data_IF_071339371710
#
_entry.id   IF_071339371710
#
_cell.length_a   1.000
_cell.length_b   1.000
_cell.length_c   1.000
_cell.angle_alpha   90.00
_cell.angle_beta   90.00
_cell.angle_gamma   90.00
#
_symmetry.space_group_name_H-M   'P 1'
#
loop_
_entity.id
_entity.type
_entity.pdbx_description
1 polymer ?
#
# COMPACT_ATOMS: atom_id res chain seq x y z
N UNK A 1 -36.59 5.30 -12.98
CA UNK A 1 -36.24 4.77 -11.67
C UNK A 1 -35.54 3.65 -12.30
N UNK A 2 -35.83 2.35 -13.32
CA UNK A 2 -35.09 1.09 -13.55
C UNK A 2 -33.85 1.39 -13.93
N UNK A 3 -33.86 2.38 -15.13
CA UNK A 3 -32.90 2.89 -16.02
C UNK A 3 -31.76 3.22 -15.39
N UNK A 4 -32.01 4.86 -14.67
CA UNK A 4 -31.22 5.66 -13.24
C UNK A 4 -30.14 4.30 -12.51
N UNK A 5 -31.59 3.75 -11.87
CA UNK A 5 -30.50 2.57 -11.25
C UNK A 5 -29.39 1.58 -11.75
N UNK A 6 -29.83 1.19 -12.93
CA UNK A 6 -28.81 0.60 -13.56
C UNK A 6 -27.26 1.16 -13.98
N UNK A 7 -27.45 2.78 -14.29
CA UNK A 7 -26.79 3.44 -14.16
C UNK A 7 -25.89 3.95 -13.47
N UNK A 8 -26.25 4.07 -12.23
CA UNK A 8 -25.76 4.53 -10.82
C UNK A 8 -24.90 2.91 -10.47
N UNK A 9 -25.09 1.63 -10.71
CA UNK A 9 -24.76 0.30 -10.49
C UNK A 9 -23.54 0.57 -11.15
N UNK A 10 -23.54 0.54 -12.20
CA UNK A 10 -22.55 0.71 -13.00
C UNK A 10 -21.44 1.79 -13.31
N UNK A 11 -21.70 2.73 -12.82
CA UNK A 11 -20.51 4.00 -12.18
C UNK A 11 -19.66 3.03 -10.81
N UNK A 12 -21.13 2.34 -10.17
CA UNK A 12 -20.06 2.02 -9.23
C UNK A 12 -19.16 0.14 -9.41
N UNK A 13 -19.52 0.14 -9.79
CA UNK A 13 -18.74 -1.17 -10.89
C UNK A 13 -17.22 -0.91 -11.52
N UNK A 14 -17.50 0.07 -12.55
CA UNK A 14 -16.84 0.98 -13.21
C UNK A 14 -15.08 1.41 -12.54
N UNK A 15 -15.81 1.89 -10.79
CA UNK A 15 -14.77 2.60 -10.02
C UNK A 15 -14.49 1.55 -9.42
N UNK A 16 -15.13 0.38 -9.81
CA UNK A 16 -14.40 -0.57 -8.57
C UNK A 16 -13.21 -1.31 -9.22
N UNK A 17 -13.16 -1.63 -10.46
CA UNK A 17 -12.98 -2.02 -11.70
C UNK A 17 -11.50 -1.38 -11.36
N UNK A 18 -11.77 0.15 -12.15
CA UNK A 18 -10.97 0.55 -12.41
C UNK A 18 -9.72 1.57 -11.45
N UNK A 19 -10.55 1.18 -10.06
CA UNK A 19 -9.53 1.32 -9.17
C UNK A 19 -8.81 -0.11 -8.44
N UNK A 20 -9.35 -1.11 -8.56
CA UNK A 20 -8.59 -2.05 -8.48
C UNK A 20 -7.62 -2.53 -9.45
N UNK A 21 -7.72 -2.24 -10.52
CA UNK A 21 -6.37 -2.75 -12.07
C UNK A 21 -5.20 -2.62 -11.24
N UNK A 22 -5.00 -1.04 -10.81
CA UNK A 22 -3.48 -0.90 -10.52
C UNK A 22 -2.85 -1.23 -9.81
N UNK A 23 -3.50 -2.04 -8.84
CA UNK A 23 -2.78 -3.06 -7.30
C UNK A 23 -2.98 -4.44 -7.68
N UNK A 24 -3.69 -4.88 -9.01
CA UNK A 24 -3.56 -6.70 -8.88
C UNK A 24 -2.69 -6.35 -10.09
N UNK A 25 -2.88 -5.83 -11.12
CA UNK A 25 -1.74 -5.34 -12.32
C UNK A 25 -1.32 -4.68 -12.72
N UNK A 26 0.39 -5.10 -12.92
CA UNK A 26 1.60 -4.24 -12.59
C UNK A 26 1.85 -3.16 -14.38
N UNK A 27 2.01 -2.51 -14.04
CA UNK A 27 2.11 -1.00 -15.04
C UNK A 27 0.68 -0.78 -15.59
N UNK A 28 -0.33 -0.33 -14.45
CA UNK A 28 -1.63 0.00 -14.81
C UNK A 28 -2.02 1.07 -13.96
N UNK A 29 -1.31 1.51 -13.38
CA UNK A 29 -1.38 2.95 -12.24
C UNK A 29 -1.99 3.76 -12.71
N UNK A 30 -1.47 4.08 -13.94
CA UNK A 30 -2.51 5.39 -14.90
C UNK A 30 -3.57 5.37 -14.87
N UNK A 31 -4.19 4.20 -14.51
CA UNK A 31 -5.87 4.12 -14.72
C UNK A 31 -6.55 4.89 -13.45
N UNK A 32 -5.76 4.71 -12.34
CA UNK A 32 -6.15 5.59 -10.82
C UNK A 32 -6.29 7.21 -11.29
N UNK A 33 -5.68 7.60 -11.97
CA UNK A 33 -5.99 9.25 -12.79
C UNK A 33 -7.41 9.31 -13.19
N UNK A 34 -7.97 8.07 -13.71
CA UNK A 34 -9.18 8.22 -14.26
C UNK A 34 -10.50 7.64 -13.40
N UNK A 35 -9.83 7.00 -11.86
CA UNK A 35 -10.77 5.59 -11.68
C UNK A 35 -11.77 6.46 -10.56
N UNK A 36 -11.30 7.52 -10.22
CA UNK A 36 -12.29 7.99 -9.42
C UNK A 36 -13.68 9.04 -9.99
N UNK A 37 -13.40 9.27 -11.00
CA UNK A 37 -14.76 9.86 -12.12
C UNK A 37 -15.53 9.55 -12.25
N UNK A 38 -15.56 8.08 -12.66
CA UNK A 38 -17.07 7.08 -12.73
C UNK A 38 -17.98 7.27 -10.56
N UNK A 39 -17.28 7.15 -9.65
CA UNK A 39 -17.68 7.70 -8.77
C UNK A 39 -18.08 8.85 -8.06
N UNK A 40 -17.52 10.07 -8.91
CA UNK A 40 -18.14 11.38 -8.88
C UNK A 40 -19.34 11.31 -9.96
N UNK A 41 -18.93 10.79 -10.78
CA UNK A 41 -20.64 11.20 -12.18
C UNK A 41 -21.62 10.12 -11.08
N UNK A 42 -21.33 9.52 -10.26
CA UNK A 42 -22.54 8.51 -9.55
C UNK A 42 -23.16 9.59 -8.65
N UNK A 43 -21.99 10.46 -8.01
CA UNK A 43 -23.00 11.45 -7.12
C UNK A 43 -23.79 12.50 -7.42
N UNK A 44 -22.96 13.23 -8.57
CA UNK A 44 -23.39 14.00 -9.54
C UNK A 44 -24.90 13.72 -9.91
N UNK A 45 -25.31 12.36 -10.51
CA UNK A 45 -26.70 11.31 -11.16
C UNK A 45 -27.25 11.31 -10.29
N UNK A 46 -26.49 11.26 -9.10
CA UNK A 46 -27.51 10.89 -8.00
C UNK A 46 -28.25 12.17 -7.00
N UNK A 47 -27.49 13.50 -7.50
CA UNK A 47 -27.86 14.10 -6.84
C UNK A 47 -28.84 14.97 -7.67
N UNK A 48 -28.78 15.10 -8.79
CA UNK A 48 -29.35 15.61 -9.96
C UNK A 48 -30.85 14.71 -10.07
N UNK A 49 -31.11 13.35 -9.37
CA UNK A 49 -32.04 12.70 -9.93
C UNK A 49 -32.99 12.70 -8.29
N UNK A 50 -32.04 13.32 -7.32
CA UNK A 50 -32.85 13.42 -5.83
C UNK A 50 -32.66 12.42 -5.60
N UNK A 51 -31.37 11.67 -5.78
CA UNK A 51 -31.89 9.62 -5.37
C UNK A 51 -31.55 10.07 -3.93
N UNK A 52 -32.39 8.88 -3.11
CA UNK A 52 -32.86 8.60 -1.63
C UNK A 52 -31.23 7.15 -1.31
N UNK A 53 -30.87 7.50 -0.35
CA UNK A 53 -29.93 6.64 0.22
C UNK A 53 -29.01 6.54 -0.29
N UNK A 54 -28.16 7.31 -1.06
CA UNK A 54 -27.17 7.02 -1.75
C UNK A 54 -25.41 6.55 -1.33
N UNK A 55 -25.44 6.40 -0.18
CA UNK A 55 -24.67 5.78 0.40
C UNK A 55 -24.11 4.75 0.10
N UNK A 56 -25.75 3.74 0.35
CA UNK A 56 -25.59 2.61 -0.38
C UNK A 56 -24.44 2.59 -1.79
N UNK A 57 -24.69 3.08 -2.68
CA UNK A 57 -23.77 3.18 -3.75
C UNK A 57 -22.05 3.22 -3.70
N UNK A 58 -21.97 4.39 -2.85
CA UNK A 58 -20.40 4.50 -2.99
C UNK A 58 -20.05 3.91 -1.39
N UNK A 59 -20.98 3.35 -0.37
CA UNK A 59 -20.77 1.92 0.52
C UNK A 59 -19.68 0.82 -0.27
N UNK A 60 -20.82 0.34 -1.32
CA UNK A 60 -20.45 -0.25 -2.01
C UNK A 60 -19.24 -0.47 -3.23
N UNK A 61 -19.55 1.00 -3.91
CA UNK A 61 -18.06 1.01 -4.40
C UNK A 61 -16.83 1.01 -3.57
N UNK A 62 -16.43 1.24 -2.15
CA UNK A 62 -15.66 0.78 -1.22
C UNK A 62 -15.61 -0.51 -0.92
N UNK A 63 -16.19 -1.26 -0.58
CA UNK A 63 -16.59 -2.23 -0.28
C UNK A 63 -15.93 -3.19 -1.84
N UNK A 64 -16.18 -2.86 -2.86
CA UNK A 64 -16.06 -4.12 -3.93
C UNK A 64 -14.59 -3.54 -4.24
N UNK A 65 -14.23 -2.73 -4.26
CA UNK A 65 -12.94 -2.19 -4.25
C UNK A 65 -12.03 -2.86 -3.07
N UNK A 66 -12.62 -2.54 -2.30
CA UNK A 66 -10.97 -3.40 -0.93
C UNK A 66 -11.56 -4.63 -1.65
N UNK A 67 -12.83 -5.58 -1.48
CA UNK A 67 -13.00 -6.79 -1.51
C UNK A 67 -11.74 -7.24 -2.91
N UNK A 68 -11.90 -6.92 -4.14
CA UNK A 68 -10.93 -7.22 -4.97
C UNK A 68 -9.79 -7.01 -5.25
N UNK A 69 -9.05 -5.52 -4.10
CA UNK A 69 -7.76 -5.47 -4.08
C UNK A 69 -7.34 -5.88 -2.78
N UNK A 70 -7.86 -6.69 -1.56
CA UNK A 70 -7.19 -7.26 -0.57
C UNK A 70 -7.63 -8.36 -0.16
N UNK A 71 -8.45 -9.32 -1.04
CA UNK A 71 -9.13 -10.22 -0.85
C UNK A 71 -8.36 -11.50 -0.14
N UNK A 72 -6.96 -11.37 -0.03
CA UNK A 72 -5.78 -12.15 -0.12
C UNK A 72 -5.40 -12.00 1.71
N UNK A 73 -6.01 -11.03 2.35
CA UNK A 73 -5.44 -10.88 3.73
C UNK A 73 -6.34 -12.09 4.30
N UNK A 74 -7.72 -12.81 3.46
CA UNK A 74 -8.67 -13.68 4.35
C UNK A 74 -7.66 -15.00 3.90
N UNK A 75 -6.82 -15.16 3.53
CA UNK A 75 -5.91 -16.55 3.52
C UNK A 75 -5.02 -16.42 4.83
N UNK A 76 -4.94 -15.25 5.52
CA UNK A 76 -3.93 -15.25 6.85
C UNK A 76 -5.33 -15.82 8.07
N UNK A 77 -6.06 -14.76 8.07
CA UNK A 77 -7.38 -15.00 8.73
C UNK A 77 -8.86 -14.43 8.23
N UNK A 78 -9.91 -15.21 7.84
CA UNK A 78 -10.80 -14.91 7.00
C UNK A 78 -12.02 -13.77 7.62
N UNK A 79 -11.96 -13.59 9.01
CA UNK A 79 -12.96 -13.09 9.73
C UNK A 79 -11.89 -11.56 9.99
N UNK A 80 -10.81 -11.61 9.79
CA UNK A 80 -9.65 -10.50 10.09
C UNK A 80 -9.99 -9.77 8.57
N UNK A 81 -9.61 -10.24 7.22
CA UNK A 81 -10.33 -10.18 6.43
C UNK A 81 -11.42 -9.07 6.22
N UNK A 82 -12.24 -10.50 6.46
CA UNK A 82 -13.74 -9.50 5.92
C UNK A 82 -13.90 -8.16 7.44
N UNK A 83 -13.54 -8.37 8.43
CA UNK A 83 -13.56 -7.02 8.79
C UNK A 83 -12.25 -5.60 8.40
N UNK A 84 -11.43 -5.94 7.70
CA UNK A 84 -10.78 -5.10 7.35
C UNK A 84 -11.55 -4.35 6.32
N UNK A 85 -11.69 -5.48 5.01
CA UNK A 85 -12.52 -4.78 3.67
C UNK A 85 -13.82 -3.85 4.53
N UNK A 86 -14.85 -4.40 5.29
CA UNK A 86 -15.81 -3.77 5.62
C UNK A 86 -15.81 -2.27 6.46
N UNK A 87 -14.47 -2.57 7.32
CA UNK A 87 -14.13 -1.00 8.40
C UNK A 87 -13.22 -0.17 7.35
N UNK A 88 -12.31 -0.42 6.32
CA UNK A 88 -11.63 0.47 5.78
C UNK A 88 -12.84 1.19 4.78
N UNK A 89 -13.78 0.17 4.37
CA UNK A 89 -14.88 0.60 3.31
C UNK A 89 -15.65 1.68 4.21
N UNK A 90 -16.10 1.79 5.32
CA UNK A 90 -16.77 2.16 5.94
C UNK A 90 -15.98 3.59 6.01
N UNK A 91 -14.72 4.09 7.02
CA UNK A 91 -14.13 4.91 6.66
C UNK A 91 -14.03 5.84 5.34
N UNK A 92 -13.96 5.08 4.26
CA UNK A 92 -14.05 5.75 3.24
C UNK A 92 -15.62 6.16 2.50
N UNK A 93 -16.31 5.60 3.39
CA UNK A 93 -17.97 6.03 2.62
C UNK A 93 -17.93 7.03 3.69
N UNK A 94 -17.40 7.02 4.87
CA UNK A 94 -18.14 8.23 5.78
C UNK A 94 -17.06 9.62 5.25
N UNK A 95 -15.83 9.96 4.66
CA UNK A 95 -15.57 10.62 3.88
C UNK A 95 -15.88 11.45 2.89
N UNK A 96 -16.52 10.28 2.42
CA UNK A 96 -17.27 10.67 1.24
C UNK A 96 -18.73 11.01 1.24
N UNK A 97 -19.23 10.96 2.53
CA UNK A 97 -20.67 11.71 3.38
C UNK A 97 -20.36 12.91 3.57
N UNK A 98 -19.00 12.84 4.55
CA UNK A 98 -19.27 14.41 4.51
C UNK A 98 -18.79 15.65 3.64
N UNK A 99 -18.52 14.89 2.73
CA UNK A 99 -18.87 15.35 1.10
C UNK A 99 -19.89 15.72 1.24
N UNK A 100 -20.51 15.29 0.58
CA UNK A 100 -21.81 15.17 0.52
C UNK A 100 -23.09 16.17 1.42
N UNK A 101 -22.11 16.03 2.80
CA UNK A 101 -23.26 17.29 3.55
C UNK A 101 -22.30 18.07 3.51
N UNK A 102 -21.20 18.59 2.76
CA UNK A 102 -19.95 20.03 2.30
C UNK A 102 -20.62 20.62 1.64
N UNK A 103 -21.69 20.01 0.53
CA UNK A 103 -21.99 20.36 -0.78
C UNK A 103 -23.94 21.35 0.00
N UNK A 104 -24.19 20.82 0.66
CA UNK A 104 -25.20 21.59 1.71
C UNK A 104 -24.71 22.93 2.15
N UNK A 105 -23.07 23.40 2.08
CA UNK A 105 -22.79 24.17 2.85
C UNK A 105 -22.18 25.20 1.98
N UNK A 106 -21.42 24.86 0.72
CA UNK A 106 -20.23 24.87 -0.14
C UNK A 106 -20.64 24.92 -1.49
N UNK A 107 -20.22 25.86 -2.12
CA UNK A 107 -20.86 25.87 -3.71
C UNK A 107 -19.82 25.61 -4.87
N UNK A 108 -19.97 25.88 -5.60
CA UNK A 108 -19.08 25.75 -6.84
C UNK A 108 -17.87 24.08 -6.96
N UNK A 109 -16.86 24.74 -6.62
CA UNK A 109 -15.25 23.76 -6.39
C UNK A 109 -15.13 23.59 -5.10
N UNK A 110 -15.45 24.12 -3.79
CA UNK A 110 -15.38 24.01 -2.77
C UNK A 110 -15.61 22.73 -2.08
N UNK A 111 -16.74 21.96 -1.87
CA UNK A 111 -16.81 20.56 -1.78
C UNK A 111 -15.50 19.37 -2.46
N UNK A 112 -15.49 19.79 -3.29
CA UNK A 112 -14.32 18.41 -4.24
C UNK A 112 -12.96 19.40 -3.35
N UNK A 113 -13.05 20.33 -3.11
CA UNK A 113 -11.53 20.65 -2.82
C UNK A 113 -11.33 20.22 -1.18
N UNK A 114 -12.98 20.39 -0.27
CA UNK A 114 -13.11 19.68 0.61
C UNK A 114 -12.76 18.33 1.03
N UNK A 115 -13.09 17.45 -0.09
CA UNK A 115 -13.19 15.85 -0.27
C UNK A 115 -11.80 15.37 -0.38
N UNK A 116 -10.88 16.15 -1.19
CA UNK A 116 -9.62 16.06 -1.84
C UNK A 116 -8.46 16.10 -0.40
N UNK A 117 -8.54 16.89 0.30
CA UNK A 117 -8.22 17.74 1.37
C UNK A 117 -8.27 16.52 2.28
N UNK A 118 -9.86 16.21 2.75
CA UNK A 118 -10.13 15.31 3.69
C UNK A 118 -9.87 13.86 3.75
N UNK A 119 -9.82 13.55 2.49
CA UNK A 119 -9.14 12.29 1.67
C UNK A 119 -7.70 11.82 2.05
N UNK A 120 -6.73 13.09 1.76
CA UNK A 120 -4.97 12.71 1.97
C UNK A 120 -5.53 12.97 3.83
N UNK A 121 -5.60 14.00 4.16
CA UNK A 121 -5.41 14.52 5.54
C UNK A 121 -5.79 12.86 6.24
N UNK A 122 -7.00 11.62 6.08
CA UNK A 122 -7.31 10.90 5.94
C UNK A 122 -6.42 9.56 6.40
N UNK A 123 -5.90 9.76 4.87
CA UNK A 123 -4.67 8.41 4.34
C UNK A 123 -3.52 8.93 5.29
N UNK A 124 -3.21 10.39 5.73
CA UNK A 124 -1.61 10.28 6.57
C UNK A 124 -2.11 9.94 8.01
N UNK A 125 -3.39 10.03 8.00
CA UNK A 125 -3.90 9.94 9.94
C UNK A 125 -3.66 8.44 10.10
N UNK A 126 -4.11 7.83 9.01
CA UNK A 126 -4.36 6.46 8.78
C UNK A 126 -2.53 5.34 9.16
N UNK A 127 -1.65 6.52 8.65
CA UNK A 127 -0.54 5.93 8.76
C UNK A 127 0.21 5.41 10.35
N UNK A 128 -0.24 6.49 10.67
CA UNK A 128 0.15 6.23 12.19
C UNK A 128 -1.22 5.75 13.40
N UNK A 129 -2.16 5.61 12.58
CA UNK A 129 -3.27 4.77 13.71
C UNK A 129 -2.64 3.43 13.97
N UNK A 130 -3.83 2.59 15.14
CA UNK A 130 -3.55 1.96 15.98
C UNK A 130 -3.67 0.43 15.14
N UNK A 131 -4.84 0.60 14.23
CA UNK A 131 -5.32 -0.34 13.41
C UNK A 131 -4.85 0.73 11.84
N UNK A 132 -3.39 0.35 11.75
CA UNK A 132 -3.06 1.31 10.33
C UNK A 132 -3.52 -0.11 9.23
N UNK A 133 -3.91 0.75 8.06
CA UNK A 133 -4.00 -0.20 6.55
C UNK A 133 -4.17 0.60 5.84
N UNK A 134 -2.55 1.11 5.27
CA UNK A 134 -1.82 2.17 4.53
C UNK A 134 -2.04 1.22 3.07
N UNK A 135 -2.68 -0.14 2.64
CA UNK A 135 -2.47 -1.35 1.72
C UNK A 135 -2.92 0.14 0.26
N UNK A 136 -4.33 0.75 0.62
CA UNK A 136 -5.15 0.78 -0.80
C UNK A 136 -4.95 2.57 -0.24
N UNK A 137 -3.85 3.22 0.31
CA UNK A 137 -3.62 4.55 -0.14
C UNK A 137 -3.59 5.10 -1.77
N UNK A 138 -4.56 5.91 -2.48
CA UNK A 138 -4.18 6.26 -3.50
C UNK A 138 -2.64 6.18 -4.23
N UNK A 139 -1.86 6.90 -3.84
CA UNK A 139 -0.71 7.04 -4.59
C UNK A 139 0.14 5.36 -4.24
N UNK A 140 -0.24 4.04 -4.06
CA UNK A 140 0.15 2.89 -4.07
C UNK A 140 -0.29 2.27 -4.93
N UNK A 141 -0.70 2.99 -5.85
CA UNK A 141 -1.93 2.05 -7.28
C UNK A 141 -0.57 2.38 -8.30
N UNK A 142 0.31 3.50 -8.02
CA UNK A 142 1.68 3.47 -8.74
C UNK A 142 2.77 2.90 -8.37
N UNK A 143 2.39 1.49 -7.08
CA UNK A 143 3.73 0.68 -6.85
C UNK A 143 4.09 -0.03 -7.45
N UNK A 144 3.51 -0.51 -8.53
CA UNK A 144 4.17 -1.18 -9.46
C UNK A 144 4.32 -0.82 -11.14
N UNK A 145 4.27 0.73 -11.15
CA UNK A 145 4.51 2.03 -12.27
C UNK A 145 6.13 2.31 -11.45
N UNK A 146 6.82 1.95 -11.20
CA UNK A 146 7.72 2.72 -10.43
C UNK A 146 8.53 4.03 -11.16
N UNK A 147 8.80 3.85 -12.59
CA UNK A 147 8.94 4.75 -13.75
C UNK A 147 8.99 5.35 -13.81
N UNK A 148 7.41 5.73 -13.41
CA UNK A 148 6.08 7.05 -13.44
C UNK A 148 6.55 7.89 -12.09
N UNK A 149 7.05 7.06 -10.75
CA UNK A 149 6.60 7.75 -9.54
C UNK A 149 8.61 8.07 -8.57
N UNK A 150 9.55 8.36 -9.38
CA UNK A 150 10.60 8.47 -8.85
C UNK A 150 10.53 9.91 -8.03
N UNK A 151 10.03 11.11 -8.30
CA UNK A 151 9.69 11.79 -7.45
C UNK A 151 9.18 11.78 -5.93
N UNK A 152 8.35 10.94 -5.96
CA UNK A 152 7.85 10.08 -4.65
C UNK A 152 8.94 10.34 -3.59
N UNK A 153 10.51 10.13 -4.09
CA UNK A 153 11.49 10.63 -3.12
C UNK A 153 11.19 11.72 -2.65
N UNK A 154 10.72 13.00 -2.58
CA UNK A 154 10.44 14.37 -1.85
C UNK A 154 8.74 14.42 -1.53
N UNK A 155 7.73 13.43 -1.84
CA UNK A 155 6.59 13.57 -1.32
C UNK A 155 5.95 12.91 -0.84
N UNK A 156 6.65 11.57 -0.63
CA UNK A 156 6.00 9.97 -1.11
C UNK A 156 4.63 9.62 -1.70
N UNK A 157 4.05 8.32 -0.98
CA UNK A 157 2.79 8.53 -1.68
C UNK A 157 1.49 8.95 -1.48
N UNK A 158 1.31 10.25 -0.46
CA UNK A 158 0.40 11.21 -0.33
C UNK A 158 1.00 11.93 -1.91
N UNK A 159 1.72 12.55 -2.13
CA UNK A 159 1.75 13.24 -3.11
C UNK A 159 1.18 12.26 -4.32
N UNK A 160 1.38 11.64 -4.40
CA UNK A 160 0.55 10.42 -5.93
C UNK A 160 -0.65 10.54 -5.08
N UNK A 161 -1.15 10.64 -4.35
CA UNK A 161 -2.69 10.24 -3.73
C UNK A 161 -3.39 12.03 -4.14
N UNK A 162 -2.46 12.92 -3.89
CA UNK A 162 -2.52 14.38 -4.62
C UNK A 162 -2.97 14.39 -6.00
N UNK A 163 -2.24 13.70 -6.30
CA UNK A 163 -1.69 13.73 -8.05
C UNK A 163 -2.94 13.09 -8.56
N UNK A 164 -2.97 12.36 -8.01
CA UNK A 164 -4.59 11.07 -8.50
C UNK A 164 -5.88 12.10 -8.23
N UNK A 165 -6.11 12.47 -7.21
CA UNK A 165 -7.01 13.72 -7.23
C UNK A 165 -7.56 14.86 -8.10
N UNK A 166 -5.96 15.61 -8.28
CA UNK A 166 -5.84 16.44 -9.15
C UNK A 166 -6.76 16.18 -10.08
N UNK A 167 -6.39 14.99 -10.83
CA UNK A 167 -6.60 14.29 -12.28
C UNK A 167 -7.52 14.27 -11.95
N UNK A 168 -8.46 13.78 -11.37
CA UNK A 168 -9.89 12.58 -11.35
C UNK A 168 -10.76 14.30 -11.13
N UNK A 169 -10.79 15.10 -10.55
CA UNK A 169 -11.38 16.59 -10.37
C UNK A 169 -11.23 17.54 -11.55
N UNK A 170 -10.33 17.62 -12.11
CA UNK A 170 -9.73 18.32 -13.27
C UNK A 170 -10.87 17.51 -14.95
N UNK A 171 -10.65 16.12 -14.35
CA UNK A 171 -11.28 15.13 -15.66
C UNK A 171 -12.25 15.88 -15.99
N UNK A 172 -13.44 15.29 -14.10
CA UNK A 172 -14.85 15.38 -14.15
C UNK A 172 -15.29 17.08 -14.15
N UNK A 173 -14.81 17.87 -13.76
CA UNK A 173 -14.45 19.44 -14.09
C UNK A 173 -15.22 19.61 -15.28
N UNK A 174 -14.25 19.03 -16.47
CA UNK A 174 -14.42 19.28 -17.99
C UNK A 174 -15.53 18.40 -18.44
N UNK A 175 -15.34 17.01 -17.93
CA UNK A 175 -17.12 16.04 -18.28
C UNK A 175 -17.94 17.14 -18.00
N UNK A 176 -18.27 17.71 -16.66
CA UNK A 176 -19.25 18.41 -16.47
C UNK A 176 -19.70 19.69 -16.93
N UNK A 177 -18.71 20.01 -17.83
CA UNK A 177 -18.66 21.46 -18.77
C UNK A 177 -19.38 21.42 -19.90
N UNK A 178 -19.03 19.93 -20.45
CA UNK A 178 -19.31 19.57 -21.34
C UNK A 178 -20.49 19.13 -21.52
N UNK A 179 -20.90 18.31 -20.24
CA UNK A 179 -22.26 18.15 -20.46
C UNK A 179 -23.47 19.00 -20.05
N UNK A 180 -23.49 20.09 -19.15
CA UNK A 180 -23.82 21.26 -19.20
C UNK A 180 -23.87 22.32 -19.88
N UNK A 181 -23.24 22.48 -21.28
CA UNK A 181 -22.84 23.26 -22.34
C UNK A 181 -21.88 24.30 -21.71
N UNK A 182 -21.60 24.62 -20.31
CA UNK A 182 -20.48 25.58 -19.93
C UNK A 182 -19.44 25.96 -20.47
N UNK A 183 -18.74 24.53 -20.93
CA UNK A 183 -17.75 24.55 -21.82
C UNK A 183 -17.44 25.59 -22.84
N UNK A 184 -19.03 25.84 -23.66
CA UNK A 184 -19.14 26.69 -25.20
C UNK A 184 -18.73 28.25 -24.64
N UNK A 185 -19.20 28.70 -23.46
CA UNK A 185 -19.47 29.96 -22.83
C UNK A 185 -17.52 30.31 -22.27
N UNK A 186 -16.81 29.25 -22.24
CA UNK A 186 -15.64 30.22 -22.00
C UNK A 186 -14.81 29.91 -23.17
N UNK A 187 -13.97 31.41 -22.90
CA UNK A 187 -13.16 31.98 -23.98
C UNK A 187 -11.73 31.18 -23.64
N UNK A 188 -11.47 31.05 -25.35
CA UNK A 188 -10.02 30.69 -25.77
C UNK A 188 -9.01 30.44 -24.60
N UNK A 189 -8.92 31.65 -23.54
CA UNK A 189 -8.00 31.56 -23.05
C UNK A 189 -8.04 30.14 -21.36
N UNK A 190 -9.41 30.55 -21.26
CA UNK A 190 -10.01 29.47 -19.87
C UNK A 190 -10.18 28.16 -20.78
N UNK A 191 -10.07 28.01 -22.27
CA UNK A 191 -9.97 26.27 -22.52
C UNK A 191 -8.79 25.83 -22.86
N UNK A 192 -7.67 26.68 -23.27
CA UNK A 192 -6.69 26.56 -23.44
C UNK A 192 -5.74 26.38 -21.52
N UNK A 193 -6.00 27.50 -21.10
CA UNK A 193 -5.95 27.05 -19.71
C UNK A 193 -6.00 25.29 -19.11
N UNK A 194 -7.09 24.93 -19.45
CA UNK A 194 -7.79 23.83 -18.68
C UNK A 194 -6.88 22.62 -19.80
N UNK A 195 -7.09 22.49 -21.15
CA UNK A 195 -6.11 21.80 -21.73
C UNK A 195 -4.63 21.88 -21.35
N UNK A 196 -4.01 22.67 -21.33
CA UNK A 196 -2.63 22.94 -21.39
C UNK A 196 -2.45 22.21 -19.66
N UNK A 197 -3.67 22.48 -18.09
CA UNK A 197 -2.89 22.45 -16.89
C UNK A 197 -3.46 20.78 -16.96
N UNK A 198 -4.22 19.98 -17.69
CA UNK A 198 -4.56 18.75 -17.47
C UNK A 198 -3.40 18.02 -18.19
N UNK A 199 -2.92 18.34 -19.72
CA UNK A 199 -1.83 17.81 -20.02
C UNK A 199 -0.68 18.03 -19.20
N UNK A 200 -0.35 18.89 -18.63
CA UNK A 200 0.73 19.28 -18.01
C UNK A 200 0.91 18.34 -16.47
N UNK A 201 -0.50 18.36 -15.63
CA UNK A 201 -1.15 16.89 -15.43
C UNK A 201 -0.64 15.68 -15.12
N UNK A 202 -0.81 15.23 -16.47
CA UNK A 202 -0.42 13.98 -16.97
C UNK A 202 0.39 13.75 -17.30
N UNK A 203 1.75 14.39 -18.04
CA UNK A 203 2.53 14.37 -18.00
C UNK A 203 4.15 14.57 -17.41
N UNK A 204 3.62 15.85 -16.51
CA UNK A 204 4.72 16.47 -15.88
C UNK A 204 5.44 15.25 -15.12
N UNK A 205 4.38 14.72 -14.23
CA UNK A 205 4.82 14.21 -13.04
C UNK A 205 6.06 13.01 -13.64
N UNK A 206 5.06 11.78 -14.56
CA UNK A 206 6.15 11.10 -15.19
C UNK A 206 7.39 11.51 -16.10
N UNK A 207 7.43 12.50 -16.79
CA UNK A 207 8.34 13.31 -17.29
C UNK A 207 9.19 13.48 -15.95
N UNK A 208 9.11 14.35 -15.15
CA UNK A 208 10.28 14.64 -13.76
C UNK A 208 10.29 13.18 -13.39
N UNK A 209 9.68 12.31 -13.32
CA UNK A 209 10.67 11.64 -12.86
C UNK A 209 11.01 10.34 -13.80
N UNK A 210 11.04 10.15 -14.93
CA UNK A 210 12.09 10.03 -16.09
C UNK A 210 13.56 10.43 -15.94
N UNK A 211 13.66 11.68 -15.86
CA UNK A 211 14.62 12.92 -15.78
C UNK A 211 15.39 12.65 -13.99
N UNK A 212 14.57 12.10 -12.80
CA UNK A 212 14.99 11.40 -11.68
C UNK A 212 15.28 10.00 -12.12
N UNK A 213 15.11 9.32 -12.56
CA UNK A 213 15.34 8.19 -12.22
C UNK A 213 16.82 7.54 -13.26
N UNK A 214 16.87 9.15 -14.58
CA UNK A 214 17.84 8.69 -15.52
C UNK A 214 19.37 9.43 -14.67
N UNK A 215 19.26 10.44 -13.84
CA UNK A 215 20.23 11.05 -13.21
C UNK A 215 20.71 10.12 -11.97
N UNK A 216 19.56 9.47 -11.14
CA UNK A 216 19.93 8.03 -10.52
C UNK A 216 20.81 6.85 -11.17
N UNK A 217 20.34 6.27 -12.45
CA UNK A 217 21.43 5.29 -13.17
C UNK A 217 23.22 5.81 -13.52
N UNK A 218 22.63 7.08 -14.16
CA UNK A 218 23.75 7.49 -14.24
C UNK A 218 24.86 7.97 -13.46
N UNK A 219 24.63 8.04 -11.95
CA UNK A 219 25.22 8.24 -10.67
C UNK A 219 25.70 6.70 -10.29
N UNK A 220 25.20 5.62 -10.62
CA UNK A 220 25.48 4.39 -10.12
C UNK A 220 26.69 4.01 -11.38
N UNK A 221 27.38 3.92 -10.06
CA UNK A 221 28.81 3.26 -10.73
C UNK A 221 29.28 2.05 -9.73
N UNK A 222 29.25 1.49 -10.18
CA UNK A 222 29.47 0.04 -9.36
C UNK A 222 30.70 -0.69 -9.53
N UNK A 223 31.50 -0.37 -8.38
CA UNK A 223 33.05 -1.05 -8.07
C UNK A 223 33.11 -2.62 -7.95
N UNK A 224 32.05 -2.59 -7.10
CA UNK A 224 31.94 -4.08 -6.35
C UNK A 224 30.20 -4.53 -6.87
N UNK A 225 30.51 -5.17 -6.76
CA UNK A 225 29.31 -5.98 -6.87
C UNK A 225 28.95 -7.35 -5.69
N UNK A 226 27.79 -7.37 -5.42
CA UNK A 226 27.33 -8.36 -3.99
C UNK A 226 26.45 -8.58 -4.38
N UNK A 227 25.85 -9.91 -4.55
CA UNK A 227 25.05 -10.82 -4.77
C UNK A 227 24.02 -11.33 -3.94
N UNK A 228 22.88 -11.48 -4.39
CA UNK A 228 21.89 -11.41 -3.12
C UNK A 228 20.76 -12.48 -3.26
N UNK A 229 20.69 -13.36 -2.20
CA UNK A 229 19.68 -14.50 -2.34
C UNK A 229 18.31 -14.06 -1.51
N UNK A 230 17.46 -13.83 -2.35
CA UNK A 230 16.29 -13.57 -1.65
C UNK A 230 15.59 -15.30 -1.67
N UNK A 231 15.28 -15.44 -0.01
CA UNK A 231 14.71 -17.12 0.25
C UNK A 231 13.57 -16.99 0.80
N UNK A 232 12.07 -17.35 -0.20
CA UNK A 232 11.00 -17.37 0.46
C UNK A 232 10.45 -18.65 0.28
N UNK A 233 10.25 -19.16 1.66
CA UNK A 233 10.03 -20.60 1.69
C UNK A 233 8.80 -20.90 1.32
N UNK A 234 7.89 -19.71 1.01
CA UNK A 234 6.22 -19.63 0.94
C UNK A 234 5.20 -20.96 1.93
N UNK A 235 5.62 -20.58 3.11
CA UNK A 235 4.62 -21.14 4.32
C UNK A 235 3.52 -20.91 3.97
N UNK A 236 2.72 -21.90 4.33
CA UNK A 236 0.83 -21.52 4.33
C UNK A 236 1.04 -21.19 6.14
N UNK A 237 0.47 -19.60 6.09
CA UNK A 237 0.29 -18.81 7.02
C UNK A 237 -0.63 -20.08 8.57
N UNK A 238 -1.48 -20.91 8.11
CA UNK A 238 -1.71 -21.93 8.68
C UNK A 238 -1.16 -23.05 8.81
N UNK A 239 -0.05 -23.62 8.67
CA UNK A 239 0.75 -24.66 8.33
C UNK A 239 2.36 -23.66 9.31
N UNK A 240 2.78 -22.68 9.18
CA UNK A 240 4.00 -21.35 9.80
C UNK A 240 3.21 -21.70 11.25
N UNK A 241 2.10 -21.47 11.61
CA UNK A 241 1.39 -20.39 12.79
C UNK A 241 0.50 -22.42 13.87
N UNK A 242 0.48 -23.14 12.87
CA UNK A 242 -0.51 -24.27 13.97
C UNK A 242 0.28 -25.57 13.64
N UNK A 243 0.77 -25.83 12.18
CA UNK A 243 1.16 -27.20 12.33
C UNK A 243 3.17 -27.40 12.34
N UNK A 244 3.36 -26.54 11.73
CA UNK A 244 4.83 -26.06 11.41
C UNK A 244 5.64 -26.26 12.95
N UNK A 245 6.57 -26.75 13.75
CA UNK A 245 7.16 -26.42 14.40
C UNK A 245 8.16 -25.12 13.85
N UNK A 246 9.15 -24.56 14.98
CA UNK A 246 10.12 -23.65 14.31
C UNK A 246 11.37 -24.08 13.56
N UNK A 247 11.53 -25.54 14.18
CA UNK A 247 12.46 -26.30 13.96
C UNK A 247 12.92 -27.34 12.22
N UNK A 248 11.19 -27.37 12.11
CA UNK A 248 10.52 -27.67 11.03
C UNK A 248 11.26 -26.85 9.59
N UNK A 249 10.35 -25.33 10.11
CA UNK A 249 10.56 -24.24 9.21
C UNK A 249 11.96 -24.11 9.00
N UNK A 250 12.92 -24.02 10.11
CA UNK A 250 14.15 -23.65 10.12
C UNK A 250 14.37 -25.00 8.94
N UNK A 251 14.30 -26.39 8.80
CA UNK A 251 15.18 -26.76 8.56
C UNK A 251 14.58 -27.02 6.58
N UNK A 252 13.23 -26.56 6.51
CA UNK A 252 12.78 -25.95 5.09
C UNK A 252 13.71 -24.91 4.40
N UNK A 253 13.82 -23.58 5.26
CA UNK A 253 14.52 -22.12 4.55
C UNK A 253 16.37 -22.97 5.02
N UNK A 254 16.61 -23.69 5.96
CA UNK A 254 18.42 -24.01 5.31
C UNK A 254 18.70 -24.94 3.84
N UNK A 255 17.46 -25.72 3.77
CA UNK A 255 17.60 -26.65 2.74
C UNK A 255 17.59 -25.82 1.52
N UNK A 256 16.78 -25.13 1.39
CA UNK A 256 16.86 -23.54 0.22
C UNK A 256 18.04 -23.06 0.32
N UNK A 257 18.46 -22.56 1.13
CA UNK A 257 19.78 -22.26 1.31
C UNK A 257 20.89 -23.25 0.90
N UNK A 258 21.16 -24.02 1.63
CA UNK A 258 22.21 -24.52 1.49
C UNK A 258 22.42 -25.39 -0.04
N UNK A 259 21.83 -25.40 -0.75
CA UNK A 259 21.19 -25.53 -2.15
C UNK A 259 21.88 -24.68 -3.06
N UNK A 260 21.86 -23.69 -2.73
CA UNK A 260 22.54 -22.40 -3.63
C UNK A 260 24.06 -22.34 -2.90
N UNK A 261 23.99 -22.60 -1.39
CA UNK A 261 25.66 -22.16 -1.01
C UNK A 261 26.48 -23.43 -1.79
N UNK A 262 25.72 -24.78 -1.66
CA UNK A 262 26.27 -25.84 -2.55
C UNK A 262 27.14 -25.36 -3.88
N UNK A 263 26.22 -25.10 -4.63
CA UNK A 263 26.39 -24.52 -6.04
C UNK A 263 27.55 -23.62 -6.31
N UNK A 264 27.37 -22.35 -5.31
CA UNK A 264 28.43 -21.49 -5.46
C UNK A 264 30.09 -21.96 -4.58
N UNK A 265 30.22 -23.05 -3.93
CA UNK A 265 31.52 -23.10 -3.39
C UNK A 265 32.43 -23.71 -4.60
N UNK A 266 32.10 -24.19 -6.19
CA UNK A 266 32.79 -24.17 -6.68
C UNK A 266 32.96 -23.28 -7.69
N UNK A 267 32.79 -22.11 -7.49
CA UNK A 267 32.62 -20.95 -8.25
C UNK A 267 33.70 -19.71 -7.59
N UNK A 268 35.01 -19.75 -7.50
CA UNK A 268 36.22 -19.18 -7.13
C UNK A 268 36.16 -17.69 -7.67
N UNK A 269 35.18 -17.24 -8.23
CA UNK A 269 35.01 -16.03 -9.38
C UNK A 269 33.38 -15.03 -8.32
N UNK A 270 33.04 -16.25 -7.18
CA UNK A 270 31.30 -15.44 -6.84
C UNK A 270 31.75 -14.80 -6.05
N UNK A 271 30.94 -13.59 -6.32
CA UNK A 271 30.70 -12.32 -5.22
C UNK A 271 30.53 -12.30 -4.05
N UNK A 272 30.80 -11.33 -3.06
CA UNK A 272 30.22 -11.75 -1.95
C UNK A 272 28.96 -11.77 -1.62
N UNK A 273 27.87 -12.99 -0.66
CA UNK A 273 26.47 -13.09 -0.93
C UNK A 273 26.09 -12.46 0.77
N UNK A 274 24.82 -11.93 0.01
CA UNK A 274 23.77 -11.96 1.34
C UNK A 274 22.54 -12.63 0.82
N UNK A 275 22.18 -13.22 2.18
CA UNK A 275 20.74 -14.18 2.22
C UNK A 275 19.84 -13.47 2.90
N UNK A 276 19.09 -13.13 2.08
CA UNK A 276 17.64 -11.57 2.94
C UNK A 276 16.47 -13.26 3.32
N UNK A 277 16.37 -13.50 3.87
CA UNK A 277 14.72 -14.06 4.59
C UNK A 277 13.87 -13.44 4.92
N UNK A 278 12.54 -14.51 5.13
CA UNK A 278 10.96 -13.90 5.19
C UNK A 278 11.01 -12.98 6.92
N UNK A 279 10.12 -12.16 6.63
CA UNK A 279 9.83 -11.16 7.94
C UNK A 279 9.35 -12.13 8.59
N UNK A 280 9.85 -12.11 9.96
CA UNK A 280 9.38 -12.91 11.43
C UNK A 280 8.99 -13.94 11.25
N UNK A 281 10.23 -14.37 10.17
CA UNK A 281 10.36 -16.46 10.60
C UNK A 281 10.52 -16.76 11.23
N UNK A 282 10.87 -15.95 12.41
CA UNK A 282 11.34 -17.21 14.11
C UNK A 282 10.73 -15.97 15.21
N UNK A 283 10.12 -16.78 16.09
CA UNK A 283 9.91 -16.28 17.27
C UNK A 283 10.86 -16.29 18.33
N UNK A 284 11.83 -17.08 18.45
CA UNK A 284 12.74 -17.57 19.54
C UNK A 284 13.96 -16.39 20.27
N UNK A 285 13.78 -15.31 18.87
CA UNK A 285 14.97 -14.27 19.80
C UNK A 285 14.38 -13.52 20.88
N UNK A 286 15.67 -12.96 22.10
CA UNK A 286 15.73 -12.37 23.41
C UNK A 286 16.41 -11.27 22.72
N UNK A 287 15.69 -10.21 22.81
CA UNK A 287 17.04 -8.58 22.88
C UNK A 287 18.00 -9.05 23.86
N UNK A 288 19.39 -9.20 23.57
CA UNK A 288 20.18 -9.11 24.10
C UNK A 288 20.73 -10.12 24.41
N UNK A 289 20.54 -11.24 23.96
CA UNK A 289 20.50 -13.20 24.66
C UNK A 289 20.30 -13.81 23.25
N UNK A 290 20.53 -13.51 22.30
CA UNK A 290 21.23 -14.08 20.72
C UNK A 290 21.15 -15.73 20.77
N UNK A 291 22.17 -15.54 21.53
CA UNK A 291 22.71 -17.42 21.63
C UNK A 291 21.82 -18.23 22.23
N UNK A 292 20.80 -17.84 22.90
CA UNK A 292 19.96 -18.69 23.64
C UNK A 292 18.62 -19.06 22.08
N UNK A 293 19.46 -18.69 21.39
CA UNK A 293 17.57 -18.65 19.93
C UNK A 293 18.11 -20.11 19.16
N UNK A 294 17.58 -20.95 19.34
CA UNK A 294 17.72 -22.37 18.75
C UNK A 294 18.71 -22.06 16.72
N UNK A 295 17.33 -21.02 16.43
CA UNK A 295 17.13 -20.68 15.52
C UNK A 295 18.66 -20.02 15.17
N UNK A 296 18.90 -18.32 16.05
CA UNK A 296 20.25 -18.01 15.82
C UNK A 296 21.64 -18.77 15.61
N UNK A 297 21.59 -19.99 16.48
CA UNK A 297 22.77 -20.57 16.72
C UNK A 297 22.83 -21.95 15.44
N UNK A 298 21.92 -22.43 14.72
CA UNK A 298 21.89 -23.08 13.38
C UNK A 298 22.04 -22.37 13.08
N UNK A 299 21.77 -21.07 12.17
CA UNK A 299 21.96 -20.03 10.80
C UNK A 299 23.96 -20.05 11.00
N UNK A 300 23.91 -19.02 11.97
CA UNK A 300 25.45 -18.74 12.67
C UNK A 300 25.96 -20.05 12.36
N UNK A 301 26.20 -21.71 12.85
CA UNK A 301 26.91 -22.29 12.81
C UNK A 301 27.28 -23.03 11.10
N UNK A 302 25.70 -22.57 10.41
CA UNK A 302 26.05 -23.43 8.98
C UNK A 302 26.58 -22.36 8.51
N UNK A 303 26.71 -20.90 8.87
CA UNK A 303 27.47 -19.60 7.87
C UNK A 303 29.17 -19.66 8.33
N UNK A 304 29.02 -20.51 9.24
CA UNK A 304 30.80 -20.61 9.88
C UNK A 304 31.36 -21.89 8.84
N UNK A 305 30.68 -22.23 7.88
CA UNK A 305 31.44 -22.90 6.64
C UNK A 305 31.40 -22.16 4.90
N UNK A 306 30.87 -20.48 5.60
CA UNK A 306 30.76 -20.16 4.15
C UNK A 306 31.18 -18.62 4.61
N UNK A 307 32.73 -18.34 4.80
CA UNK A 307 33.03 -16.91 5.06
C UNK A 307 32.61 -15.43 4.60
N UNK A 308 32.42 -15.77 3.33
CA UNK A 308 31.71 -14.92 2.03
C UNK A 308 30.21 -14.69 2.01
N UNK A 309 29.52 -15.06 3.13
CA UNK A 309 28.17 -15.47 3.47
C UNK A 309 27.67 -14.85 4.26
N UNK A 310 26.99 -13.24 4.36
CA UNK A 310 25.98 -12.67 5.11
C UNK A 310 24.63 -13.27 5.14
N UNK A 311 23.66 -13.21 6.47
CA UNK A 311 22.51 -13.47 6.18
C UNK A 311 21.62 -12.63 6.86
N UNK A 312 20.74 -11.96 6.76
CA UNK A 312 20.00 -11.44 7.56
C UNK A 312 18.47 -11.55 7.32
N UNK A 313 17.99 -11.99 8.48
CA UNK A 313 16.48 -13.03 8.61
C UNK A 313 15.63 -12.10 9.60
N UNK A 314 14.11 -12.28 9.32
CA UNK A 314 13.46 -11.43 10.01
C UNK A 314 13.65 -12.43 11.13
N UNK A 315 12.63 -11.48 12.35
CA UNK A 315 11.95 -11.98 13.69
C UNK A 315 11.21 -11.21 14.15
N UNK A 316 10.38 -12.01 15.09
CA UNK A 316 9.48 -11.46 16.21
C UNK A 316 10.70 -11.64 17.54
N UNK A 317 11.52 -10.60 17.67
CA UNK A 317 11.83 -10.38 18.76
C UNK A 317 11.22 -10.17 20.20
N UNK A 318 12.00 -10.44 21.49
CA UNK A 318 11.34 -10.35 22.38
C UNK A 318 11.93 -9.40 23.58
N UNK A 319 11.56 -8.38 24.40
CA UNK A 319 12.72 -7.68 25.18
C UNK A 319 11.61 -7.75 26.44
N UNK A 320 12.41 -8.23 27.31
CA UNK A 320 12.13 -8.43 29.04
C UNK A 320 12.42 -7.37 30.03
N UNK A 321 11.82 -6.40 30.12
CA UNK A 321 11.80 -5.26 31.01
C UNK A 321 11.44 -5.18 32.54
N UNK A 322 12.28 -4.91 33.67
CA UNK A 322 11.83 -4.99 34.93
C UNK A 322 11.61 -3.64 35.23
N UNK A 323 10.45 -3.28 35.59
CA UNK A 323 9.81 -1.49 36.20
C UNK A 323 8.67 -1.69 36.45
N UNK A 324 8.59 -0.79 37.41
CA UNK A 324 7.74 -0.71 38.15
C UNK A 324 6.29 -0.12 37.54
N UNK A 325 6.53 1.06 36.56
CA UNK A 325 5.50 1.39 35.51
C UNK A 325 5.64 0.92 34.49
N UNK A 326 4.90 1.00 33.44
CA UNK A 326 4.88 0.52 32.02
C UNK A 326 6.29 1.57 30.99
N UNK A 327 6.97 0.76 30.43
CA UNK A 327 8.48 0.90 29.69
C UNK A 327 7.87 1.48 28.51
N UNK A 328 6.64 1.53 27.74
CA UNK A 328 5.88 1.82 26.94
C UNK A 328 4.23 1.57 26.73
N UNK A 329 3.65 2.20 26.08
CA UNK A 329 2.60 1.79 25.86
C UNK A 329 1.82 0.89 25.03
N UNK A 330 2.97 -0.12 24.46
CA UNK A 330 3.02 -1.09 23.73
C UNK A 330 3.43 -2.29 25.00
N UNK A 331 3.88 -2.37 26.03
CA UNK A 331 4.77 -2.94 26.72
C UNK A 331 3.23 -3.86 26.87
N UNK A 332 3.30 -5.05 27.21
CA UNK A 332 2.63 -5.92 27.98
C UNK A 332 2.90 -6.25 29.69
N UNK A 333 2.37 -6.67 30.79
CA UNK A 333 2.74 -7.04 32.31
C UNK A 333 2.55 -7.89 32.42
N UNK A 334 3.75 -9.08 32.70
CA UNK A 334 3.33 -10.18 32.57
C UNK A 334 3.78 -10.17 34.17
N UNK A 335 3.57 -9.39 35.15
CA UNK A 335 3.45 -9.64 36.52
C UNK A 335 4.57 -9.26 37.64
N UNK A 336 4.52 -8.65 38.66
CA UNK A 336 5.41 -8.67 39.70
C UNK A 336 6.79 -7.60 39.06
N UNK A 337 6.02 -6.82 38.43
CA UNK A 337 7.23 -5.93 37.64
C UNK A 337 8.25 -6.13 36.66
N UNK A 338 7.44 -7.32 35.74
CA UNK A 338 8.09 -7.68 34.87
C UNK A 338 7.23 -7.41 33.49
N UNK A 339 7.97 -6.45 32.53
CA UNK A 339 7.03 -6.35 31.65
C UNK A 339 7.86 -6.80 30.19
N UNK A 340 7.17 -7.24 28.99
CA UNK A 340 7.51 -7.76 27.53
C UNK A 340 6.90 -6.43 26.76
N UNK A 341 8.48 -6.83 25.84
CA UNK A 341 7.90 -5.41 24.54
C UNK A 341 8.06 -6.91 23.32
N UNK A 342 7.12 -6.73 22.19
CA UNK A 342 7.37 -7.32 20.98
C UNK A 342 7.91 -6.72 19.89
N UNK A 343 9.34 -6.92 19.07
CA UNK A 343 9.45 -6.14 18.12
C UNK A 343 9.54 -7.12 16.53
N UNK A 344 9.44 -6.45 15.73
CA UNK A 344 9.25 -6.91 14.39
C UNK A 344 10.91 -6.26 14.13
N UNK A 345 11.73 -7.10 13.88
CA UNK A 345 12.93 -6.85 13.61
C UNK A 345 13.91 -8.12 12.48
N UNK A 346 14.85 -7.46 12.15
CA UNK A 346 15.53 -7.88 11.22
C UNK A 346 17.05 -8.33 11.80
N UNK A 347 17.93 -9.25 11.74
CA UNK A 347 18.87 -9.08 12.34
C UNK A 347 19.95 -10.09 11.27
#
# INVERSE_FOLDING_TARGET
MKKENIVLWGLVMLFAVMMSVPFLVPHTGFLALFGIVPLLCMDRIATLTEKKRVWIYHYSAFVLWNAITTFWVCNATVGGGIFAVLANSLQMSTIFGLFRLSKKKFTGTLPYIFLMVTWIAWERFYFDAEISWPWLVLGNSFARTTWAIQWYEFTGSLGGSLWIWLTNLGIFGLLVSLSDGSWSTWNMKAKSAAVIGMTALLIAPPAISGAIGKEYKDSMHTEEMLDVLIVQPNIDPYNKFQALTQAQQNAILEGMITKELEYRKNDSTAAPLLVLTPETFTSDIIVGQYERSRTWRRFTSLLESYPNVNMLFGASAYDYINSQEAPSYTARDLGQGLWVESHNSAL
#
